data_IF_719076225930
#
_entry.id   IF_719076225930
#
_cell.length_a   1.000
_cell.length_b   1.000
_cell.length_c   1.000
_cell.angle_alpha   90.00
_cell.angle_beta   90.00
_cell.angle_gamma   90.00
#
_symmetry.space_group_name_H-M   'P 1'
#
loop_
_entity.id
_entity.type
_entity.pdbx_description
1 polymer ?
#
# COMPACT_ATOMS: atom_id res chain seq x y z
N UNK A 1 16.24 21.32 -39.87
CA UNK A 1 17.02 21.52 -39.39
C UNK A 1 16.45 21.38 -37.88
N UNK A 2 14.74 21.92 -37.65
CA UNK A 2 14.24 22.04 -36.42
C UNK A 2 13.95 20.61 -35.48
N UNK A 3 13.76 19.20 -36.42
CA UNK A 3 13.93 18.14 -35.82
C UNK A 3 14.85 17.90 -35.07
N UNK A 4 16.21 18.02 -35.11
CA UNK A 4 17.41 17.72 -34.50
C UNK A 4 17.49 18.54 -33.02
N UNK A 5 16.63 19.94 -33.05
CA UNK A 5 17.17 20.83 -31.21
C UNK A 5 15.75 19.98 -30.71
N UNK A 6 14.69 19.71 -31.36
CA UNK A 6 13.44 19.52 -30.61
C UNK A 6 13.31 18.23 -29.82
N UNK A 7 14.66 17.03 -30.38
CA UNK A 7 14.98 15.86 -30.12
C UNK A 7 16.24 15.67 -28.88
N UNK A 8 17.12 17.02 -28.82
CA UNK A 8 17.65 16.91 -27.91
C UNK A 8 17.11 17.92 -26.37
N UNK A 9 16.15 19.09 -27.08
CA UNK A 9 15.32 19.46 -25.83
C UNK A 9 14.83 18.47 -25.35
N UNK A 10 13.86 17.48 -25.75
CA UNK A 10 13.04 16.41 -24.92
C UNK A 10 13.88 15.29 -24.22
N UNK A 11 15.26 15.09 -24.91
CA UNK A 11 16.28 14.26 -23.94
C UNK A 11 17.10 15.01 -22.75
N UNK A 12 17.19 16.65 -23.20
CA UNK A 12 17.18 17.03 -21.71
C UNK A 12 16.06 17.23 -20.83
N UNK A 13 15.13 17.29 -21.48
CA UNK A 13 14.37 17.51 -20.65
C UNK A 13 13.58 16.40 -19.70
N UNK A 14 14.06 14.82 -20.41
CA UNK A 14 13.95 13.56 -20.06
C UNK A 14 14.60 13.22 -18.42
N UNK A 15 16.13 14.19 -19.11
CA UNK A 15 17.39 13.65 -18.36
C UNK A 15 16.62 14.54 -16.65
N UNK A 16 16.64 15.80 -16.85
CA UNK A 16 16.16 16.77 -16.11
C UNK A 16 15.19 16.61 -15.18
N UNK A 17 13.88 15.69 -15.65
CA UNK A 17 13.35 14.85 -14.90
C UNK A 17 13.65 13.80 -14.30
N UNK A 18 14.04 12.91 -14.81
CA UNK A 18 14.78 11.54 -14.29
C UNK A 18 15.64 12.44 -13.18
N UNK A 19 16.52 13.46 -13.11
CA UNK A 19 17.40 14.15 -11.79
C UNK A 19 16.41 14.30 -11.07
N UNK A 20 15.45 15.42 -11.38
CA UNK A 20 14.31 15.65 -10.31
C UNK A 20 13.99 14.88 -9.46
N UNK A 21 13.65 13.75 -9.85
CA UNK A 21 12.88 12.48 -9.41
C UNK A 21 13.86 11.43 -8.59
N UNK A 22 15.21 11.75 -9.47
CA UNK A 22 16.47 11.35 -8.37
C UNK A 22 16.26 11.77 -6.47
N UNK A 23 16.71 13.25 -7.25
CA UNK A 23 17.16 13.97 -6.32
C UNK A 23 15.44 14.06 -4.58
N UNK A 24 14.04 14.25 -5.50
CA UNK A 24 13.28 14.12 -4.82
C UNK A 24 13.05 12.23 -3.93
N UNK A 25 13.47 11.48 -4.58
CA UNK A 25 13.69 9.97 -3.59
C UNK A 25 14.90 10.10 -2.96
N UNK A 26 16.04 10.96 -3.58
CA UNK A 26 17.38 11.07 -1.87
C UNK A 26 16.70 11.71 -0.79
N UNK A 27 15.72 12.80 -1.01
CA UNK A 27 15.05 13.50 0.30
C UNK A 27 14.04 12.70 0.70
N UNK A 28 13.62 11.37 0.21
CA UNK A 28 12.36 10.33 1.31
C UNK A 28 13.32 9.65 2.09
N UNK A 29 12.31 9.86 3.39
CA UNK A 29 12.82 9.33 4.55
C UNK A 29 13.25 8.07 4.20
N UNK A 30 13.66 6.69 4.89
CA UNK A 30 13.82 5.75 4.44
C UNK A 30 12.63 5.02 5.01
N UNK A 31 12.26 4.34 3.80
CA UNK A 31 10.55 3.35 3.83
C UNK A 31 10.05 2.83 5.26
N UNK A 32 9.68 3.93 6.06
CA UNK A 32 9.55 3.09 7.93
C UNK A 32 8.92 1.96 7.67
N UNK A 33 9.39 0.89 8.20
CA UNK A 33 8.62 -0.59 8.14
C UNK A 33 7.33 -0.16 9.34
N UNK A 34 6.49 -0.91 9.37
CA UNK A 34 5.50 -1.26 10.07
C UNK A 34 6.00 -1.85 11.52
N UNK A 35 5.74 -1.80 13.14
CA UNK A 35 6.12 -2.79 13.80
C UNK A 35 5.07 -3.70 13.44
N UNK A 36 6.01 -4.73 14.10
CA UNK A 36 5.34 -6.13 14.44
C UNK A 36 4.43 -6.35 15.23
N UNK A 37 4.21 -5.68 16.75
CA UNK A 37 3.20 -5.52 17.41
C UNK A 37 2.16 -4.00 17.19
N UNK A 38 1.08 -4.49 17.02
CA UNK A 38 0.38 -2.44 16.89
C UNK A 38 0.36 -2.85 18.42
N UNK A 39 0.58 -3.13 19.32
CA UNK A 39 0.44 -2.81 20.89
C UNK A 39 1.46 -1.81 21.13
N UNK A 40 2.80 -1.72 20.73
CA UNK A 40 3.73 -0.63 20.78
C UNK A 40 3.58 0.59 20.31
N UNK A 41 2.46 0.94 19.35
CA UNK A 41 1.96 2.03 18.81
C UNK A 41 1.01 3.04 19.64
N UNK A 42 1.58 3.86 20.35
CA UNK A 42 0.92 4.76 21.33
C UNK A 42 0.10 6.15 20.44
N UNK A 43 0.07 6.41 18.94
CA UNK A 43 -0.12 7.27 18.37
C UNK A 43 -1.48 6.79 17.75
N UNK A 44 -2.30 8.02 17.83
CA UNK A 44 -3.06 7.39 16.50
C UNK A 44 -3.16 7.64 15.12
N UNK A 45 -2.25 8.43 14.72
CA UNK A 45 -2.19 9.14 13.17
C UNK A 45 -1.52 8.08 13.10
N UNK A 46 -0.25 7.19 13.25
CA UNK A 46 0.33 6.49 13.08
C UNK A 46 -0.09 4.94 13.26
N UNK A 47 -1.24 4.50 13.77
CA UNK A 47 -2.12 3.31 13.62
C UNK A 47 -3.10 3.39 12.41
N UNK A 48 -3.73 4.47 12.08
CA UNK A 48 -4.16 4.93 10.63
C UNK A 48 -3.38 4.71 10.13
N UNK A 49 -2.30 5.43 9.48
CA UNK A 49 -1.24 5.49 8.77
C UNK A 49 -1.04 4.13 8.36
N UNK A 50 -0.32 3.07 9.23
CA UNK A 50 -0.15 1.48 9.32
C UNK A 50 -1.50 0.56 8.56
N UNK A 51 -2.71 0.82 9.21
CA UNK A 51 -4.27 0.43 8.91
C UNK A 51 -4.04 0.25 7.59
N UNK A 52 -3.76 1.79 6.86
CA UNK A 52 -3.71 2.38 5.45
C UNK A 52 -2.56 1.53 4.42
N UNK A 53 -1.84 1.57 4.79
CA UNK A 53 -0.57 0.80 4.50
C UNK A 53 -1.32 -1.15 4.02
N UNK A 54 -1.45 -1.21 5.26
CA UNK A 54 -1.94 -2.65 5.17
C UNK A 54 -3.07 -2.76 3.80
N UNK A 55 -4.45 -1.81 3.77
CA UNK A 55 -5.58 -2.03 2.87
C UNK A 55 -4.74 -1.81 1.31
N UNK A 56 -3.50 -1.08 1.40
CA UNK A 56 -2.82 -0.95 0.02
C UNK A 56 -2.01 -1.97 -0.86
N UNK A 57 -1.50 -2.86 0.57
CA UNK A 57 -0.99 -4.22 0.39
C UNK A 57 -1.72 -4.73 -0.16
N UNK A 58 -3.20 -5.25 0.34
CA UNK A 58 -4.13 -5.96 0.09
C UNK A 58 -4.58 -5.62 -0.90
N UNK A 59 -4.93 -4.38 -1.62
CA UNK A 59 -5.55 -3.84 -2.70
C UNK A 59 -4.30 -4.29 -4.08
N UNK A 60 -3.20 -4.07 -4.00
CA UNK A 60 -2.45 -4.70 -4.74
C UNK A 60 -2.24 -6.23 -5.21
N UNK A 61 -2.53 -6.92 -4.00
CA UNK A 61 -2.64 -8.34 -4.32
C UNK A 61 -3.69 -8.71 -5.08
N UNK A 62 -4.76 -8.21 -4.26
CA UNK A 62 -5.94 -8.26 -5.11
C UNK A 62 -5.88 -8.20 -7.09
N UNK A 63 -5.37 -7.31 -6.85
CA UNK A 63 -4.78 -6.82 -8.37
C UNK A 63 -4.14 -8.20 -8.88
N UNK A 64 -3.64 -8.65 -8.56
CA UNK A 64 -2.75 -9.69 -8.84
C UNK A 64 -3.24 -10.62 -8.89
N UNK A 65 -3.91 -10.85 -8.25
CA UNK A 65 -5.25 -11.92 -8.65
C UNK A 65 -5.98 -12.12 -9.68
N UNK A 66 -6.31 -10.66 -10.02
CA UNK A 66 -7.54 -10.34 -11.52
C UNK A 66 -5.96 -10.22 -12.58
N UNK A 67 -5.33 -10.95 -12.65
CA UNK A 67 -4.48 -11.26 -13.86
C UNK A 67 -4.75 -12.36 -14.29
N UNK A 68 -5.35 -12.93 -15.74
CA UNK A 68 -5.66 -14.02 -16.01
C UNK A 68 -4.59 -15.08 -16.62
N UNK A 69 -3.35 -14.62 -16.50
CA UNK A 69 -2.25 -15.42 -16.55
C UNK A 69 -1.02 -15.98 -15.14
N UNK A 70 -2.14 -15.94 -14.13
CA UNK A 70 -1.45 -16.86 -12.50
C UNK A 70 -1.87 -18.08 -12.56
N UNK A 71 -0.62 -18.64 -12.11
CA UNK A 71 -0.85 -19.98 -11.91
C UNK A 71 -1.26 -20.58 -10.67
N UNK A 72 -2.08 -21.41 -10.40
CA UNK A 72 -2.72 -22.09 -9.14
C UNK A 72 -2.21 -21.85 -7.83
N UNK A 73 -0.34 -22.44 -8.28
CA UNK A 73 0.35 -22.30 -6.64
C UNK A 73 0.51 -20.70 -6.52
N UNK A 74 0.92 -19.86 -7.42
CA UNK A 74 0.50 -18.34 -6.85
C UNK A 74 -0.56 -17.57 -6.65
N UNK A 75 -1.71 -17.98 -7.12
CA UNK A 75 -3.15 -18.20 -6.73
C UNK A 75 -2.95 -18.49 -4.82
N UNK A 76 -2.45 -19.39 -4.47
CA UNK A 76 -2.63 -20.01 -3.42
C UNK A 76 -2.16 -19.10 -1.98
N UNK A 77 -0.65 -18.98 -2.37
CA UNK A 77 0.14 -17.39 -2.13
C UNK A 77 0.02 -16.22 -1.55
N UNK A 78 -0.89 -16.18 -3.06
CA UNK A 78 -1.41 -14.48 -2.71
C UNK A 78 -2.45 -14.78 -1.77
N UNK A 79 -3.36 -15.66 -2.20
CA UNK A 79 -4.25 -15.79 -0.69
C UNK A 79 -3.70 -15.58 1.01
N UNK A 80 -3.05 -16.57 0.88
CA UNK A 80 -2.42 -16.75 2.47
C UNK A 80 -1.71 -15.48 2.68
N UNK A 81 -1.11 -14.55 1.97
CA UNK A 81 -0.56 -13.70 1.88
C UNK A 81 -1.70 -12.58 2.52
N UNK A 82 -2.81 -12.83 1.52
CA UNK A 82 -3.68 -11.84 1.72
C UNK A 82 -4.84 -11.84 2.88
N UNK A 83 -5.15 -13.29 3.66
CA UNK A 83 -5.07 -13.60 4.93
C UNK A 83 -4.36 -13.28 6.67
N UNK A 84 -2.71 -13.03 5.97
CA UNK A 84 -2.54 -12.37 6.94
C UNK A 84 -1.87 -11.06 7.14
N UNK A 85 -2.61 -10.42 5.94
CA UNK A 85 -2.46 -9.22 5.99
C UNK A 85 -4.05 -8.60 6.29
N UNK A 86 -4.95 -9.40 6.56
CA UNK A 86 -6.38 -8.97 6.84
C UNK A 86 -6.32 -9.08 8.73
N UNK A 87 -5.53 -10.19 9.01
CA UNK A 87 -5.70 -10.86 10.83
C UNK A 87 -4.82 -9.24 10.98
N UNK A 88 -3.64 -9.04 10.35
CA UNK A 88 -2.88 -7.85 10.36
C UNK A 88 -3.51 -6.52 10.55
N UNK A 89 -4.39 -6.23 10.18
CA UNK A 89 -5.21 -5.06 9.68
C UNK A 89 -6.02 -4.97 10.97
N UNK A 90 -6.80 -6.61 11.44
CA UNK A 90 -7.25 -6.49 12.77
C UNK A 90 -6.71 -5.96 14.01
N UNK A 91 -5.51 -6.30 13.90
CA UNK A 91 -4.77 -6.18 15.06
C UNK A 91 -4.70 -4.33 15.13
N UNK A 92 -4.13 -3.65 13.98
CA UNK A 92 -4.24 -2.39 14.00
C UNK A 92 -5.39 -1.83 14.10
N UNK A 93 -6.80 -2.30 13.94
CA UNK A 93 -8.03 -1.66 13.73
C UNK A 93 -8.56 -1.61 15.26
N UNK A 94 -7.84 -2.98 16.10
CA UNK A 94 -8.23 -2.74 17.68
C UNK A 94 -7.36 -2.01 18.33
N UNK A 95 -6.49 -1.52 17.76
CA UNK A 95 -5.69 -0.56 18.16
C UNK A 95 -5.79 0.48 18.15
N UNK A 96 -6.19 0.89 17.26
CA UNK A 96 -6.91 1.90 16.75
C UNK A 96 -8.26 2.58 17.65
N UNK A 97 -8.82 1.57 17.95
CA UNK A 97 -10.06 1.68 19.18
C UNK A 97 -9.78 2.00 20.49
N UNK A 98 -8.61 1.02 20.80
CA UNK A 98 -7.98 1.35 22.19
C UNK A 98 -7.39 2.62 22.39
N UNK A 99 -6.89 3.57 21.20
CA UNK A 99 -6.24 4.90 21.49
C UNK A 99 -7.31 5.16 21.04
N UNK A 100 -8.72 5.66 21.25
CA UNK A 100 -9.56 6.51 21.18
C UNK A 100 -10.39 6.14 19.41
N UNK A 101 -9.34 6.27 18.81
CA UNK A 101 -9.78 6.27 17.59
C UNK A 101 -11.16 5.39 16.81
N UNK A 102 -11.47 5.73 15.52
CA UNK A 102 -12.78 4.81 14.95
C UNK A 102 -12.90 3.70 14.76
N UNK A 103 -14.02 3.19 15.06
CA UNK A 103 -14.13 1.54 14.77
C UNK A 103 -14.35 1.10 13.48
N UNK A 104 -12.79 0.88 13.12
CA UNK A 104 -13.45 -0.14 11.67
C UNK A 104 -14.11 -1.30 11.41
N UNK A 105 -13.91 -1.90 12.47
CA UNK A 105 -14.44 -3.42 12.04
C UNK A 105 -15.43 -3.28 12.09
N UNK A 106 -16.37 -2.48 12.52
CA UNK A 106 -18.28 -2.45 12.61
C UNK A 106 -18.77 -2.00 11.51
N UNK A 107 -17.76 -1.69 10.38
CA UNK A 107 -18.05 -1.12 9.08
C UNK A 107 -17.71 -2.25 7.98
N UNK A 108 -16.96 -3.01 8.30
CA UNK A 108 -16.72 -3.99 7.94
C UNK A 108 -17.94 -5.04 7.47
N UNK A 109 -17.98 -5.24 8.33
CA UNK A 109 -19.53 -6.52 8.35
C UNK A 109 -20.42 -6.47 7.36
N UNK A 110 -20.57 -5.12 6.82
CA UNK A 110 -21.82 -4.73 5.81
C UNK A 110 -21.46 -5.42 4.05
N UNK A 111 -19.86 -5.58 3.94
CA UNK A 111 -19.53 -5.49 2.73
C UNK A 111 -19.37 -6.99 2.34
N UNK A 112 -19.49 -8.50 3.31
CA UNK A 112 -19.54 -9.28 2.74
C UNK A 112 -21.46 -10.18 2.59
N UNK A 113 -22.06 -9.33 3.07
CA UNK A 113 -23.95 -10.02 2.60
C UNK A 113 -23.69 -9.73 1.24
N UNK A 114 -23.16 -9.10 -0.25
CA UNK A 114 -23.90 -8.36 -1.13
C UNK A 114 -23.58 -9.44 -2.81
N UNK A 115 -22.32 -10.96 -2.39
CA UNK A 115 -22.61 -11.56 -3.44
C UNK A 115 -23.07 -12.89 -2.92
N UNK A 116 -24.19 -13.90 -3.01
CA UNK A 116 -24.74 -14.91 -2.72
C UNK A 116 -25.01 -15.62 -4.37
#
# INVERSE_FOLDING_TARGET
ADSTMARNEEKAQSMLNRFITMKQEEKKKPKERRPYLASECRDLAEADKWRQQIMREIGRKVAEIQNEGLGEHRLRDLNDEINKLIREKTHWERRIVELGGPNYIKHSAKMTDLEG
#
